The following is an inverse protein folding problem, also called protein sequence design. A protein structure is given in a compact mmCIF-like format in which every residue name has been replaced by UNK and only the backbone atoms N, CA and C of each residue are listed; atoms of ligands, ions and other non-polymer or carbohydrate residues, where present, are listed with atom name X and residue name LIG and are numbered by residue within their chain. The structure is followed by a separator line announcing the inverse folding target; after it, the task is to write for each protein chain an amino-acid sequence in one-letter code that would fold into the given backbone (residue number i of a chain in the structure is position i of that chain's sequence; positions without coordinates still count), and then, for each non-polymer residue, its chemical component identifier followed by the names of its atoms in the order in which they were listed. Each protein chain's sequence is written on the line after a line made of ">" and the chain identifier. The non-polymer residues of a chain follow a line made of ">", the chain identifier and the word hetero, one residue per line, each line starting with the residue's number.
data_IF_331494709255
#
_entry.id   IF_331494709255
#
_cell.length_a   1.000
_cell.length_b   1.000
_cell.length_c   1.000
_cell.angle_alpha   90.00
_cell.angle_beta   90.00
_cell.angle_gamma   90.00
#
_symmetry.space_group_name_H-M   'P 1'
#
loop_
_entity.id
_entity.type
_entity.pdbx_description
1 polymer ?
#
# COMPACT_ATOMS: atom_id res chain seq x y z
N UNK A 1 1.21 -22.44 10.43
CA UNK A 1 -0.27 -22.10 9.55
C UNK A 1 -0.93 -21.34 10.67
N UNK A 2 -1.95 -20.17 10.59
CA UNK A 2 -2.56 -20.04 11.64
C UNK A 2 -3.72 -20.98 11.69
N UNK A 3 -4.67 -21.35 13.21
CA UNK A 3 -5.86 -22.16 12.92
C UNK A 3 -6.82 -21.88 12.33
N UNK A 4 -7.15 -22.93 11.50
CA UNK A 4 -8.74 -22.71 11.08
C UNK A 4 -9.45 -23.77 11.50
N UNK A 5 -11.02 -23.06 11.96
CA UNK A 5 -11.75 -23.89 12.25
C UNK A 5 -13.00 -24.21 11.44
N UNK A 6 -13.57 -25.09 11.16
CA UNK A 6 -14.31 -25.30 10.21
C UNK A 6 -15.84 -25.78 10.75
N UNK A 7 -17.01 -25.93 10.76
CA UNK A 7 -17.69 -25.83 10.31
C UNK A 7 -19.42 -25.32 9.84
N UNK A 8 -20.37 -25.96 9.83
CA UNK A 8 -21.70 -25.48 9.19
C UNK A 8 -22.82 -24.84 9.65
N UNK A 9 -22.93 -23.82 9.02
CA UNK A 9 -23.95 -22.98 9.18
C UNK A 9 -25.02 -22.63 7.94
N UNK A 10 -26.06 -22.74 8.40
CA UNK A 10 -27.93 -23.19 7.73
C UNK A 10 -27.38 -24.05 6.47
N UNK A 11 -27.06 -25.10 6.64
CA UNK A 11 -26.28 -26.53 5.80
C UNK A 11 -25.32 -25.54 5.02
N UNK A 12 -24.42 -24.39 4.59
CA UNK A 12 -23.67 -24.21 4.34
C UNK A 12 -22.36 -24.40 4.68
N UNK A 13 -21.07 -24.64 4.38
CA UNK A 13 -19.84 -25.14 4.71
C UNK A 13 -19.26 -23.09 4.93
N UNK A 14 -18.81 -23.82 6.33
CA UNK A 14 -18.01 -22.07 6.58
C UNK A 14 -16.90 -22.31 7.48
N UNK A 15 -16.11 -21.41 7.63
CA UNK A 15 -14.87 -21.68 8.48
C UNK A 15 -14.53 -19.89 8.72
N UNK A 16 -13.30 -20.22 10.27
CA UNK A 16 -13.10 -19.13 10.33
C UNK A 16 -11.15 -19.35 10.48
N UNK A 17 -10.38 -18.38 10.29
CA UNK A 17 -9.08 -18.59 10.60
C UNK A 17 -8.43 -17.57 11.39
N UNK A 18 -8.10 -17.96 12.62
CA UNK A 18 -7.69 -16.97 13.96
C UNK A 18 -6.18 -16.31 13.62
N UNK A 19 -6.14 -15.27 14.32
CA UNK A 19 -4.89 -14.62 14.84
C UNK A 19 -4.35 -15.72 15.78
N UNK A 20 -2.59 -15.77 15.76
CA UNK A 20 -2.10 -17.06 16.85
C UNK A 20 -1.92 -16.57 17.77
N UNK A 21 -2.59 -14.68 18.43
CA UNK A 21 -2.40 -14.27 19.85
C UNK A 21 -4.28 -13.65 20.02
N UNK A 22 -4.51 -14.75 21.19
CA UNK A 22 -6.40 -14.71 21.01
C UNK A 22 -6.55 -13.14 21.77
N UNK A 23 -7.87 -13.03 21.57
CA UNK A 23 -7.53 -11.31 21.74
C UNK A 23 -8.24 -11.57 23.27
N UNK A 24 -8.09 -10.07 23.69
CA UNK A 24 -7.71 -10.03 25.04
C UNK A 24 -8.94 -10.11 26.11
N UNK A 25 -8.74 -10.37 27.28
CA UNK A 25 -10.81 -10.77 27.64
C UNK A 25 -10.84 -9.06 27.89
N UNK A 26 -12.59 -9.21 27.08
CA UNK A 26 -13.44 -8.33 27.44
C UNK A 26 -13.39 -7.15 26.07
N UNK A 27 -12.52 -7.62 25.19
CA UNK A 27 -12.33 -6.89 23.67
C UNK A 27 -13.14 -8.07 22.52
N UNK A 28 -13.82 -7.69 21.67
CA UNK A 28 -14.36 -8.29 21.03
C UNK A 28 -13.14 -8.87 19.43
N UNK A 29 -13.35 -9.77 18.64
CA UNK A 29 -12.66 -10.22 17.29
C UNK A 29 -12.96 -9.56 16.22
N UNK A 30 -11.78 -8.40 16.01
CA UNK A 30 -11.70 -7.79 15.08
C UNK A 30 -11.59 -8.98 13.87
N UNK A 31 -12.31 -8.89 12.17
CA UNK A 31 -12.49 -9.25 11.10
C UNK A 31 -12.47 -8.87 10.21
N UNK A 32 -12.11 -9.67 8.66
CA UNK A 32 -12.33 -9.47 8.07
C UNK A 32 -13.31 -11.15 7.03
N UNK A 33 -13.90 -9.97 6.45
CA UNK A 33 -15.08 -11.38 5.73
C UNK A 33 -14.51 -11.42 3.99
N UNK A 34 -14.25 -12.59 3.61
CA UNK A 34 -14.11 -12.33 2.36
C UNK A 34 -15.11 -13.44 1.72
N UNK A 35 -15.84 -13.00 0.96
CA UNK A 35 -17.61 -13.85 0.71
C UNK A 35 -17.24 -14.83 -0.65
N UNK A 36 -15.93 -14.50 -1.32
CA UNK A 36 -15.57 -15.43 -2.70
C UNK A 36 -14.53 -15.56 -2.56
N UNK A 37 -13.81 -15.93 -3.41
CA UNK A 37 -12.01 -16.28 -3.50
C UNK A 37 -11.25 -16.50 -2.80
N UNK A 38 -11.79 -16.75 -0.94
CA UNK A 38 -10.97 -17.02 -0.12
C UNK A 38 -9.19 -17.15 -0.18
N UNK A 39 -9.06 -18.51 -0.85
CA UNK A 39 -7.75 -18.80 -1.34
C UNK A 39 -6.77 -17.67 -2.40
N UNK A 40 -7.30 -17.33 -2.88
CA UNK A 40 -7.10 -16.40 -4.11
C UNK A 40 -5.99 -15.58 -3.35
N UNK A 41 -4.77 -15.26 -3.60
CA UNK A 41 -3.85 -14.17 -3.38
C UNK A 41 -3.89 -13.83 -1.81
N UNK A 42 -4.66 -14.66 -0.53
CA UNK A 42 -4.34 -13.69 0.74
C UNK A 42 -3.15 -13.20 1.18
N UNK A 43 -2.82 -12.80 0.39
CA UNK A 43 -1.44 -11.93 1.25
C UNK A 43 -1.76 -11.02 2.13
N UNK A 44 -2.75 -10.09 1.66
CA UNK A 44 -3.40 -9.14 2.99
C UNK A 44 -4.23 -9.42 4.26
N UNK A 45 -4.98 -10.47 3.47
CA UNK A 45 -5.49 -11.24 4.59
C UNK A 45 -4.35 -11.86 5.67
N UNK A 46 -3.50 -12.86 4.88
CA UNK A 46 -2.75 -13.33 6.70
C UNK A 46 -1.79 -12.28 7.42
N UNK A 47 -1.40 -11.00 6.28
CA UNK A 47 -0.73 -10.07 7.05
C UNK A 47 -1.76 -9.42 8.01
N UNK A 48 -3.06 -9.31 7.98
CA UNK A 48 -4.29 -8.84 8.92
C UNK A 48 -4.25 -10.03 9.63
N UNK A 49 -4.33 -11.18 9.67
CA UNK A 49 -4.10 -12.54 10.63
C UNK A 49 -3.14 -12.33 11.58
N UNK A 50 -2.01 -12.12 11.17
CA UNK A 50 -1.06 -11.58 12.24
C UNK A 50 -0.71 -10.13 13.07
N UNK A 51 -1.84 -9.84 12.50
CA UNK A 51 -1.95 -8.33 13.06
C UNK A 51 -3.68 -8.18 14.21
N UNK A 52 -3.88 -9.76 14.38
CA UNK A 52 -4.78 -10.10 15.47
C UNK A 52 -6.09 -10.05 15.12
N UNK A 53 -6.43 -10.01 13.04
CA UNK A 53 -7.38 -10.09 13.01
C UNK A 53 -8.46 -11.57 12.60
N UNK A 54 -9.57 -11.87 12.69
CA UNK A 54 -9.74 -13.12 12.24
C UNK A 54 -10.33 -13.11 10.62
N UNK A 55 -10.03 -14.10 9.98
CA UNK A 55 -10.34 -14.15 8.57
C UNK A 55 -11.94 -15.22 8.07
N UNK A 56 -12.81 -14.62 8.26
CA UNK A 56 -13.87 -15.94 7.47
C UNK A 56 -14.85 -15.57 6.07
N UNK A 57 -14.92 -17.13 5.86
CA UNK A 57 -15.96 -17.44 4.80
C UNK A 57 -17.03 -18.23 5.39
N UNK A 58 -18.03 -18.44 4.37
CA UNK A 58 -18.99 -18.79 4.34
C UNK A 58 -19.05 -19.33 2.75
N UNK A 59 -19.51 -20.50 2.46
CA UNK A 59 -19.80 -21.25 1.30
C UNK A 59 -20.73 -20.74 0.13
N UNK A 60 -20.89 -19.34 -0.86
CA UNK A 60 -22.29 -19.02 -1.29
C UNK A 60 -21.95 -19.45 -2.95
N UNK A 61 -21.42 -20.37 -3.19
CA UNK A 61 -21.14 -20.68 -4.55
C UNK A 61 -22.58 -20.07 -5.61
N UNK A 62 -22.25 -19.88 -6.63
CA UNK A 62 -23.20 -19.81 -7.79
C UNK A 62 -24.65 -18.68 -7.45
N UNK A 63 -24.31 -17.99 -6.29
CA UNK A 63 -25.35 -17.16 -5.71
C UNK A 63 -25.07 -15.39 -5.99
N UNK A 64 -24.46 -14.74 -6.74
CA UNK A 64 -24.08 -13.58 -7.23
C UNK A 64 -24.75 -12.25 -6.17
N UNK A 65 -24.63 -12.59 -5.53
CA UNK A 65 -25.36 -11.91 -4.48
C UNK A 65 -26.75 -11.20 -4.15
N UNK A 66 -27.66 -12.41 -4.40
CA UNK A 66 -29.21 -12.30 -4.43
C UNK A 66 -29.45 -12.52 -3.07
N UNK A 67 -31.15 -12.40 -3.16
CA UNK A 67 -31.63 -12.50 -1.75
C UNK A 67 -31.23 -13.50 -1.12
N UNK A 68 -30.86 -14.77 -1.69
CA UNK A 68 -30.43 -15.56 -0.60
C UNK A 68 -28.98 -15.69 -0.69
N UNK A 69 -28.32 -15.43 -1.14
CA UNK A 69 -27.00 -14.93 -0.86
C UNK A 69 -26.63 -13.91 0.88
N UNK A 70 -27.80 -12.69 0.32
CA UNK A 70 -28.13 -11.51 2.29
C UNK A 70 -28.41 -13.01 2.96
N UNK A 71 -29.29 -13.64 2.80
CA UNK A 71 -29.83 -14.66 3.82
C UNK A 71 -28.61 -15.34 4.73
N UNK A 72 -27.92 -15.94 4.04
CA UNK A 72 -27.25 -16.25 4.07
C UNK A 72 -26.22 -15.91 5.08
N UNK A 73 -25.40 -15.06 4.79
CA UNK A 73 -24.38 -13.74 4.72
C UNK A 73 -25.36 -13.43 6.61
N UNK A 74 -26.52 -12.80 6.14
CA UNK A 74 -27.55 -12.68 7.75
C UNK A 74 -26.95 -13.58 8.79
N UNK A 75 -27.34 -14.99 8.62
CA UNK A 75 -27.20 -16.19 9.28
C UNK A 75 -25.71 -16.29 9.82
N UNK A 76 -24.77 -16.12 9.10
CA UNK A 76 -23.78 -16.38 9.69
C UNK A 76 -23.09 -15.29 10.28
N UNK A 77 -23.21 -13.72 9.74
CA UNK A 77 -23.03 -12.74 10.91
C UNK A 77 -23.88 -12.70 12.12
N UNK A 78 -25.15 -13.17 12.18
CA UNK A 78 -25.58 -13.24 13.57
C UNK A 78 -24.89 -14.28 14.29
N UNK A 79 -24.26 -15.63 14.27
CA UNK A 79 -23.74 -16.38 14.35
C UNK A 79 -22.27 -16.05 15.21
N UNK A 80 -21.27 -15.23 14.16
CA UNK A 80 -19.98 -14.41 14.53
C UNK A 80 -20.58 -13.56 15.65
N UNK A 81 -21.26 -12.94 15.41
CA UNK A 81 -21.62 -11.65 16.38
C UNK A 81 -22.07 -12.02 17.87
N UNK A 82 -23.17 -12.70 18.07
CA UNK A 82 -23.80 -13.19 18.86
C UNK A 82 -23.29 -14.03 19.61
N UNK A 83 -22.93 -15.25 19.09
CA UNK A 83 -22.85 -16.65 19.52
C UNK A 83 -21.01 -16.75 19.78
N UNK A 84 -20.31 -16.14 18.65
CA UNK A 84 -18.80 -15.96 18.59
C UNK A 84 -18.02 -15.07 19.29
N UNK A 85 -18.90 -13.81 19.57
CA UNK A 85 -18.58 -12.42 20.40
C UNK A 85 -17.36 -11.53 19.52
N UNK A 86 -17.66 -12.03 17.91
CA UNK A 86 -16.92 -11.00 17.09
C UNK A 86 -17.91 -9.50 17.22
N UNK A 87 -16.71 -8.74 16.48
CA UNK A 87 -16.76 -7.49 16.71
C UNK A 87 -18.23 -7.02 15.20
N UNK A 88 -19.20 -6.25 15.66
CA UNK A 88 -20.48 -5.93 14.77
C UNK A 88 -19.83 -5.15 13.77
N UNK A 89 -18.83 -4.56 13.80
CA UNK A 89 -18.31 -3.90 12.53
C UNK A 89 -16.98 -4.63 11.32
N UNK A 90 -17.60 -5.90 10.64
CA UNK A 90 -16.46 -6.76 10.05
C UNK A 90 -16.01 -5.24 8.83
N UNK A 91 -14.78 -5.81 8.19
CA UNK A 91 -14.17 -5.13 6.96
C UNK A 91 -14.62 -6.20 5.52
N UNK A 92 -15.34 -5.60 4.94
CA UNK A 92 -15.89 -6.76 3.85
C UNK A 92 -14.89 -6.65 2.75
N UNK A 93 -14.75 -7.90 2.20
CA UNK A 93 -13.49 -7.57 0.86
C UNK A 93 -14.12 -8.62 -0.42
N UNK A 94 -14.28 -7.80 -1.17
CA UNK A 94 -14.82 -8.13 -2.70
C UNK A 94 -13.73 -8.08 -3.30
N UNK A 95 -13.52 -9.92 -3.91
CA UNK A 95 -12.81 -9.65 -5.30
C UNK A 95 -13.88 -9.81 -6.45
N UNK A 96 -13.97 -9.43 -7.78
CA UNK A 96 -14.25 -10.07 -8.78
C UNK A 96 -15.88 -9.70 -8.76
N UNK A 97 -16.32 -11.25 -8.65
CA UNK A 97 -18.18 -11.21 -8.08
C UNK A 97 -18.63 -11.44 -6.99
N UNK A 98 -17.24 -11.10 -5.70
CA UNK A 98 -17.52 -10.96 -4.22
C UNK A 98 -17.79 -9.37 -4.27
N UNK A 99 -17.71 -8.30 -5.02
CA UNK A 99 -18.54 -7.25 -5.13
C UNK A 99 -19.33 -7.25 -5.04
N UNK A 100 -20.75 -8.17 -5.63
CA UNK A 100 -21.87 -8.24 -5.50
C UNK A 100 -22.55 -8.68 -4.11
N UNK A 101 -21.56 -9.46 -3.61
CA UNK A 101 -21.72 -9.80 -2.39
C UNK A 101 -22.00 -9.03 -1.39
N UNK A 102 -20.25 -8.22 -1.35
CA UNK A 102 -20.08 -7.60 -0.40
C UNK A 102 -20.63 -6.14 -0.17
N UNK A 103 -20.66 -5.27 -1.44
CA UNK A 103 -21.66 -4.55 -1.61
C UNK A 103 -23.27 -4.30 -1.25
N UNK A 104 -23.91 -5.42 -2.10
CA UNK A 104 -24.87 -5.76 -1.16
C UNK A 104 -25.74 -5.77 -0.38
N UNK A 105 -24.68 -6.52 0.52
CA UNK A 105 -24.54 -6.75 2.01
C UNK A 105 -24.59 -5.42 2.86
N UNK A 106 -23.88 -5.00 2.26
CA UNK A 106 -23.46 -3.49 3.27
C UNK A 106 -24.37 -2.74 3.24
N UNK A 107 -25.15 -2.30 1.55
CA UNK A 107 -26.29 -1.81 1.92
C UNK A 107 -27.83 -1.69 2.27
N UNK A 108 -27.74 -3.65 2.86
CA UNK A 108 -28.62 -3.79 3.38
C UNK A 108 -28.72 -3.44 4.89
N UNK A 109 -27.15 -3.66 5.37
CA UNK A 109 -26.90 -3.56 6.93
C UNK A 109 -25.58 -2.20 7.26
N UNK A 110 -25.63 -0.94 6.71
CA UNK A 110 -24.71 -0.17 7.00
C UNK A 110 -24.19 0.49 7.83
N UNK A 111 -25.00 0.00 9.14
CA UNK A 111 -24.62 0.31 10.46
C UNK A 111 -23.50 -0.93 10.87
N UNK A 112 -23.61 -2.15 10.69
CA UNK A 112 -22.69 -3.12 10.37
C UNK A 112 -21.51 -3.40 9.89
N UNK A 113 -20.90 -2.30 9.21
CA UNK A 113 -19.50 -2.06 8.00
C UNK A 113 -18.67 -1.16 9.05
N UNK A 114 -17.60 -1.55 9.09
CA UNK A 114 -16.23 -0.55 9.06
C UNK A 114 -15.93 -0.05 8.16
N UNK A 115 -15.80 -0.85 7.05
CA UNK A 115 -15.32 -0.53 5.50
C UNK A 115 -15.33 -1.45 4.45
N UNK A 116 -15.49 -1.24 3.51
CA UNK A 116 -15.21 -2.23 2.26
C UNK A 116 -14.07 -1.83 1.34
N UNK A 117 -13.85 -2.94 1.04
CA UNK A 117 -11.72 -2.98 -0.03
C UNK A 117 -12.90 -4.37 -1.08
N UNK A 118 -12.54 -3.91 -2.43
CA UNK A 118 -12.94 -4.31 -3.45
C UNK A 118 -12.10 -4.21 -4.71
N UNK A 119 -11.58 -5.23 -5.27
CA UNK A 119 -10.77 -5.22 -6.26
C UNK A 119 -11.56 -5.82 -7.45
N UNK A 120 -11.21 -5.34 -8.59
CA UNK A 120 -12.04 -5.23 -10.19
C UNK A 120 -13.63 -5.99 -9.83
N UNK A 121 -13.89 -5.53 -8.88
CA UNK A 121 -15.25 -5.56 -8.52
C UNK A 121 -16.79 -5.32 -9.18
N UNK A 122 -17.37 -6.58 -9.56
CA UNK A 122 -18.48 -6.32 -10.13
C UNK A 122 -19.68 -5.83 -9.30
N UNK A 123 -20.31 -4.61 -9.84
CA UNK A 123 -20.86 -4.07 -9.23
C UNK A 123 -22.28 -3.31 -9.94
N UNK A 124 -22.50 -4.25 -11.68
CA UNK A 124 -23.63 -4.66 -11.92
C UNK A 124 -23.47 -5.84 -12.77
N UNK A 125 -24.38 -6.75 -12.45
CA UNK A 125 -24.81 -8.06 -12.98
C UNK A 125 -24.89 -7.88 -14.39
N UNK A 126 -25.49 -7.18 -14.95
CA UNK A 126 -25.95 -6.50 -16.53
C UNK A 126 -24.68 -6.68 -17.41
N UNK A 127 -23.03 -5.73 -16.21
CA UNK A 127 -21.99 -5.90 -17.50
C UNK A 127 -21.12 -7.05 -17.00
N UNK A 128 -21.13 -7.75 -16.09
CA UNK A 128 -21.30 -9.35 -15.34
C UNK A 128 -21.28 -9.91 -14.61
N UNK A 129 -22.06 -11.25 -14.79
CA UNK A 129 -22.06 -11.95 -15.76
C UNK A 129 -22.69 -11.78 -17.45
N UNK A 130 -23.63 -10.96 -17.74
CA UNK A 130 -24.79 -11.05 -18.42
C UNK A 130 -23.84 -10.85 -19.55
N UNK A 131 -22.49 -9.41 -19.90
CA UNK A 131 -21.54 -9.05 -21.36
C UNK A 131 -22.99 -7.86 -21.77
N UNK A 132 -23.90 -7.02 -21.03
CA UNK A 132 -24.27 -6.27 -21.93
C UNK A 132 -23.66 -5.23 -22.28
N UNK A 133 -22.64 -5.20 -21.88
CA UNK A 133 -21.86 -4.09 -22.09
C UNK A 133 -20.38 -4.16 -22.99
N UNK A 134 -19.21 -3.35 -22.64
CA UNK A 134 -18.00 -3.87 -23.23
C UNK A 134 -17.21 -5.06 -22.94
N UNK A 135 -17.47 -5.50 -21.46
CA UNK A 135 -17.23 -7.09 -21.06
C UNK A 135 -17.25 -8.28 -22.01
N UNK A 136 -17.15 -9.43 -21.85
CA UNK A 136 -16.81 -10.37 -22.24
C UNK A 136 -17.92 -11.14 -21.76
N UNK A 137 -18.91 -10.98 -20.44
CA UNK A 137 -20.16 -11.61 -19.91
C UNK A 137 -19.36 -13.18 -19.77
N UNK A 138 -20.16 -14.46 -19.39
CA UNK A 138 -19.86 -15.82 -19.00
C UNK A 138 -21.39 -16.04 -19.31
N UNK A 139 -21.94 -16.86 -20.47
CA UNK A 139 -23.34 -17.54 -20.87
C UNK A 139 -23.53 -18.15 -19.46
N UNK A 140 -22.62 -19.37 -18.86
CA UNK A 140 -22.98 -20.15 -17.69
C UNK A 140 -22.75 -19.34 -16.63
N UNK A 141 -22.59 -18.52 -16.32
CA UNK A 141 -22.73 -17.46 -14.96
C UNK A 141 -23.90 -16.86 -15.30
N UNK A 142 -23.86 -16.50 -16.21
CA UNK A 142 -24.94 -15.38 -16.17
C UNK A 142 -26.45 -16.42 -16.09
N UNK A 143 -26.56 -17.53 -16.73
CA UNK A 143 -27.16 -18.80 -16.27
C UNK A 143 -27.55 -18.89 -14.69
N UNK A 144 -26.72 -19.16 -14.21
CA UNK A 144 -26.58 -19.22 -12.53
C UNK A 144 -27.21 -17.86 -12.46
N UNK A 145 -26.70 -16.71 -12.19
CA UNK A 145 -27.10 -15.42 -11.72
C UNK A 145 -28.65 -15.62 -11.88
N UNK A 146 -29.33 -15.45 -13.19
CA UNK A 146 -30.64 -15.65 -13.29
C UNK A 146 -31.22 -16.42 -12.59
N UNK A 147 -30.62 -17.92 -12.06
CA UNK A 147 -31.47 -18.92 -11.57
C UNK A 147 -31.59 -18.27 -10.08
N UNK A 148 -29.96 -17.89 -9.50
CA UNK A 148 -29.62 -16.84 -8.40
C UNK A 148 -30.95 -16.56 -7.61
N UNK A 149 -31.21 -15.16 -8.57
CA UNK A 149 -32.25 -13.86 -8.45
C UNK A 149 -33.75 -14.69 -8.64
N UNK A 150 -33.55 -15.21 -9.34
CA UNK A 150 -35.35 -16.08 -10.04
C UNK A 150 -35.75 -15.23 -10.61
N UNK A 151 -35.14 -15.14 -11.69
CA UNK A 151 -34.90 -13.52 -12.92
C UNK A 151 -35.37 -14.56 -14.25
N UNK A 152 -36.39 -14.40 -15.12
CA UNK A 152 -36.17 -14.73 -16.43
C UNK A 152 -35.06 -12.98 -17.40
N UNK A 153 -34.23 -13.39 -18.00
CA UNK A 153 -33.82 -12.27 -19.01
C UNK A 153 -34.10 -10.71 -18.73
N UNK A 154 -35.49 -10.91 -18.94
CA UNK A 154 -36.41 -9.09 -18.86
C UNK A 154 -36.16 -8.53 -17.94
N UNK A 155 -36.81 -9.46 -16.74
CA UNK A 155 -36.48 -8.86 -15.40
C UNK A 155 -35.38 -8.92 -14.78
N UNK A 156 -34.31 -9.49 -15.52
CA UNK A 156 -32.74 -9.21 -14.90
C UNK A 156 -32.47 -7.94 -15.21
N UNK A 157 -32.55 -7.80 -16.46
CA UNK A 157 -32.26 -6.22 -17.33
C UNK A 157 -32.81 -5.24 -17.09
N UNK A 158 -33.88 -5.35 -16.61
CA UNK A 158 -34.64 -4.08 -16.20
C UNK A 158 -34.12 -3.89 -14.57
N UNK A 159 -33.74 -4.29 -13.60
CA UNK A 159 -33.48 -4.85 -12.50
C UNK A 159 -32.39 -3.26 -12.25
N UNK A 160 -32.95 -3.02 -10.66
CA UNK A 160 -32.39 -1.75 -10.74
C UNK A 160 -31.44 -1.69 -8.89
N UNK A 161 -31.74 -2.68 -8.55
CA UNK A 161 -31.14 -3.42 -7.54
C UNK A 161 -29.46 -3.71 -7.31
N UNK A 162 -28.78 -3.42 -8.60
CA UNK A 162 -27.35 -3.66 -8.60
C UNK A 162 -26.69 -2.83 -7.55
N UNK A 163 -25.62 -3.12 -7.29
CA UNK A 163 -24.26 -1.88 -6.26
C UNK A 163 -24.54 -0.89 -7.13
N UNK A 164 -24.60 -0.61 -8.50
CA UNK A 164 -24.12 0.79 -9.05
C UNK A 164 -25.72 1.59 -8.99
N UNK A 165 -26.57 1.15 -9.04
CA UNK A 165 -27.86 1.72 -8.52
C UNK A 165 -27.89 1.96 -7.27
N UNK A 166 -27.98 0.92 -5.98
CA UNK A 166 -28.39 1.18 -4.80
C UNK A 166 -27.32 1.54 -3.88
N UNK A 167 -27.27 1.97 -3.63
CA UNK A 167 -25.53 2.76 -2.35
C UNK A 167 -26.46 3.98 -1.43
N UNK A 168 -27.30 4.32 -1.44
CA UNK A 168 -27.67 5.54 -0.65
C UNK A 168 -27.51 5.41 0.81
N UNK A 169 -27.90 4.09 1.59
CA UNK A 169 -28.10 4.01 3.16
C UNK A 169 -26.25 3.69 3.12
N UNK A 170 -25.41 3.40 2.40
CA UNK A 170 -24.00 2.87 2.42
C UNK A 170 -23.62 4.38 2.36
N UNK A 171 -23.36 5.90 1.68
CA UNK A 171 -23.15 6.94 1.69
C UNK A 171 -23.71 7.53 2.91
N UNK A 172 -25.04 7.55 3.19
CA UNK A 172 -25.04 8.03 4.33
C UNK A 172 -24.45 7.39 5.45
N UNK A 173 -24.67 6.42 5.84
CA UNK A 173 -23.83 6.13 6.90
C UNK A 173 -22.15 5.95 6.82
N UNK A 174 -21.70 6.96 5.82
CA UNK A 174 -20.14 7.24 5.31
C UNK A 174 -19.12 5.86 5.20
N UNK A 175 -19.79 4.78 5.03
CA UNK A 175 -18.87 3.82 5.24
C UNK A 175 -17.65 3.74 3.92
N UNK A 176 -16.97 3.72 4.38
CA UNK A 176 -14.98 4.14 3.57
C UNK A 176 -14.95 3.39 2.54
N UNK A 177 -14.68 2.90 2.22
CA UNK A 177 -14.83 2.23 0.40
C UNK A 177 -13.05 2.51 -0.36
N UNK A 178 -12.33 1.04 -0.92
CA UNK A 178 -11.09 1.07 -1.05
C UNK A 178 -11.60 0.45 -2.23
N UNK A 179 -11.49 0.80 -4.06
CA UNK A 179 -11.52 0.46 -5.06
C UNK A 179 -9.95 0.26 -5.56
N UNK A 180 -9.35 -0.89 -5.80
CA UNK A 180 -8.70 -1.58 -6.85
C UNK A 180 -9.20 -1.80 -8.03
N UNK A 181 -8.84 -1.37 -9.28
CA UNK A 181 -8.93 -1.57 -10.37
C UNK A 181 -8.09 -1.20 -11.35
N UNK A 182 -8.57 -1.89 -12.77
CA UNK A 182 -7.29 -2.33 -13.65
C UNK A 182 -8.00 -1.44 -14.99
N UNK A 183 -7.27 -0.65 -15.54
CA UNK A 183 -7.48 0.43 -17.10
C UNK A 183 -7.49 -0.61 -18.08
N UNK A 184 -7.34 -1.85 -17.94
CA UNK A 184 -7.69 -2.74 -19.44
C UNK A 184 -8.21 -3.97 -19.01
N UNK A 185 -9.18 -3.91 -18.11
CA UNK A 185 -10.00 -5.37 -17.68
C UNK A 185 -11.58 -5.31 -18.48
N UNK A 186 -10.94 -6.27 -19.68
CA UNK A 186 -11.87 -7.08 -20.47
C UNK A 186 -13.15 -8.05 -19.88
N UNK A 187 -12.71 -8.20 -18.41
CA UNK A 187 -13.78 -8.89 -17.86
C UNK A 187 -14.79 -8.25 -17.14
N UNK A 188 -14.44 -7.11 -16.14
CA UNK A 188 -15.02 -6.39 -15.52
C UNK A 188 -14.74 -5.03 -16.21
N UNK A 189 -15.16 -4.00 -16.68
CA UNK A 189 -14.60 -3.08 -17.36
C UNK A 189 -14.96 -1.72 -16.14
N UNK A 190 -13.59 -1.27 -15.95
CA UNK A 190 -13.62 -0.34 -15.14
C UNK A 190 -14.50 0.56 -15.01
N UNK A 191 -14.80 1.57 -16.17
CA UNK A 191 -15.91 2.06 -16.90
C UNK A 191 -17.18 1.76 -16.66
N UNK A 192 -17.76 0.73 -16.86
CA UNK A 192 -19.14 -0.03 -16.14
C UNK A 192 -19.49 -0.33 -14.74
N UNK A 193 -18.95 -0.66 -14.10
CA UNK A 193 -18.84 -0.88 -12.54
C UNK A 193 -17.92 -0.24 -11.76
N UNK A 194 -16.80 -0.03 -11.40
CA UNK A 194 -15.90 0.74 -10.27
C UNK A 194 -16.16 2.41 -10.86
N UNK A 195 -16.18 2.60 -11.80
CA UNK A 195 -16.26 3.96 -12.18
C UNK A 195 -17.61 4.67 -12.02
N UNK A 196 -18.44 4.00 -12.74
CA UNK A 196 -20.16 4.78 -12.33
C UNK A 196 -20.48 4.35 -10.85
N UNK A 197 -19.84 3.64 -10.14
CA UNK A 197 -20.24 3.41 -8.61
C UNK A 197 -19.65 4.43 -7.64
N UNK A 198 -18.30 4.30 -8.05
CA UNK A 198 -17.51 5.44 -7.27
C UNK A 198 -17.88 7.18 -7.55
N UNK A 199 -18.12 7.25 -8.96
CA UNK A 199 -18.87 8.39 -8.95
C UNK A 199 -19.94 9.06 -8.21
N UNK A 200 -20.78 7.83 -7.92
CA UNK A 200 -22.54 8.31 -7.88
C UNK A 200 -22.15 8.15 -6.10
N UNK A 201 -21.37 7.44 -5.69
CA UNK A 201 -21.01 7.03 -4.40
C UNK A 201 -20.17 8.29 -3.49
N UNK A 202 -19.55 9.51 -4.32
CA UNK A 202 -18.82 10.35 -4.09
C UNK A 202 -19.60 11.44 -4.06
N UNK A 203 -20.89 11.43 -4.87
CA UNK A 203 -21.64 12.66 -5.32
C UNK A 203 -22.98 11.97 -4.55
N UNK A 204 -23.12 11.12 -3.23
CA UNK A 204 -23.75 11.11 -2.35
C UNK A 204 -23.10 11.45 -0.82
N UNK A 205 -21.91 11.62 -0.78
CA UNK A 205 -21.33 12.26 0.26
C UNK A 205 -20.52 11.05 0.42
N UNK A 206 -20.41 9.91 0.15
CA UNK A 206 -19.63 8.36 0.64
C UNK A 206 -18.47 8.76 0.36
N UNK A 207 -17.03 8.32 1.53
CA UNK A 207 -16.22 8.70 1.14
C UNK A 207 -15.22 7.22 0.50
N UNK A 208 -15.35 7.30 -1.05
CA UNK A 208 -14.43 6.29 -1.95
C UNK A 208 -13.10 6.76 -2.12
N UNK A 209 -12.17 5.77 -2.12
CA UNK A 209 -10.88 5.68 -2.44
C UNK A 209 -10.58 5.03 -4.15
N UNK A 210 -10.28 5.55 -4.67
CA UNK A 210 -10.00 4.23 -6.31
C UNK A 210 -8.29 4.11 -6.37
N UNK A 211 -7.88 3.25 -6.44
CA UNK A 211 -6.53 3.18 -7.09
C UNK A 211 -6.57 2.51 -8.11
N UNK A 212 -6.34 3.31 -9.43
CA UNK A 212 -6.19 2.34 -11.02
C UNK A 212 -4.46 2.23 -11.15
N UNK A 213 -4.66 1.11 -11.47
CA UNK A 213 -3.28 0.44 -12.02
C UNK A 213 -3.93 -0.65 -14.01
N UNK A 214 -2.62 -0.21 -14.19
CA UNK A 214 -2.16 -0.75 -15.62
C UNK A 214 -2.65 -2.47 -15.46
N UNK A 215 -3.25 -3.13 -16.41
CA UNK A 215 -3.65 -4.54 -16.93
C UNK A 215 -4.75 -4.48 -16.75
N UNK A 216 -5.06 -6.32 -16.92
CA UNK A 216 -6.27 -7.13 -16.98
C UNK A 216 -7.15 -7.26 -15.80
N UNK A 217 -7.97 -8.19 -16.15
CA UNK A 217 -8.50 -8.97 -14.66
C UNK A 217 -7.83 -9.29 -13.85
N UNK A 218 -6.50 -10.38 -14.35
CA UNK A 218 -5.82 -10.44 -12.85
C UNK A 218 -4.42 -9.91 -13.02
N UNK A 219 -3.44 -10.46 -12.26
CA UNK A 219 -4.21 -11.10 -10.66
C UNK A 219 -4.37 -9.86 -9.83
N UNK A 220 -5.75 -9.92 -8.74
CA UNK A 220 -5.83 -9.25 -8.27
C UNK A 220 -4.91 -8.72 -6.83
N UNK A 221 -5.08 -7.96 -5.82
CA UNK A 221 -4.39 -7.48 -5.08
C UNK A 221 -2.94 -6.66 -5.39
N UNK A 222 -2.02 -6.87 -4.10
CA UNK A 222 -0.26 -6.04 -4.51
C UNK A 222 -0.07 -7.28 -4.12
N UNK A 223 1.29 -7.69 -4.30
CA UNK A 223 2.62 -7.84 -4.18
C UNK A 223 2.96 -7.56 -2.59
N UNK A 224 3.02 -6.36 -2.22
CA UNK A 224 2.57 -5.65 -1.07
C UNK A 224 1.67 -4.81 -0.52
N UNK A 225 0.94 -5.85 0.58
CA UNK A 225 -0.16 -5.75 0.54
C UNK A 225 -0.47 -4.19 1.54
N UNK A 226 0.36 -3.69 1.49
CA UNK A 226 0.24 -2.10 2.71
C UNK A 226 -1.31 -1.48 2.93
N UNK A 227 -1.44 -1.17 1.18
CA UNK A 227 -2.22 -0.08 0.86
C UNK A 227 -3.97 -0.33 1.36
N UNK A 228 -4.00 -2.08 1.01
CA UNK A 228 -5.10 -2.50 1.87
C UNK A 228 -5.39 -2.94 3.28
N UNK A 229 -4.30 -3.34 3.96
CA UNK A 229 -3.84 -3.12 5.35
C UNK A 229 -4.14 -2.31 5.88
N UNK A 230 -3.68 -0.96 5.66
CA UNK A 230 -3.46 -0.02 5.84
C UNK A 230 -4.90 1.06 6.04
N UNK A 231 -5.51 0.57 5.05
CA UNK A 231 -7.04 1.18 5.12
C UNK A 231 -7.84 0.21 6.06
N UNK A 232 -7.45 -1.29 6.18
CA UNK A 232 -8.34 -1.98 7.48
C UNK A 232 -7.72 -1.77 8.37
N UNK A 233 -6.99 -1.49 8.98
CA UNK A 233 -6.11 -1.18 10.17
C UNK A 233 -7.06 0.80 10.75
N UNK A 234 -6.93 1.52 9.34
CA UNK A 234 -7.78 2.74 9.63
C UNK A 234 -9.05 3.01 9.64
N UNK A 235 -9.58 2.27 9.55
CA UNK A 235 -11.52 2.03 9.62
C UNK A 235 -11.76 1.07 10.82
N UNK A 236 -11.40 0.44 11.18
CA UNK A 236 -11.17 -0.28 12.65
C UNK A 236 -10.60 0.36 13.33
N UNK A 237 -9.76 1.34 13.12
CA UNK A 237 -9.73 2.59 14.38
C UNK A 237 -8.58 1.92 15.09
N UNK A 238 -7.71 1.12 14.38
CA UNK A 238 -6.21 0.42 14.57
C UNK A 238 -5.14 1.47 14.13
N UNK A 239 -4.21 1.53 14.84
CA UNK A 239 -2.84 2.02 14.61
C UNK A 239 -2.21 1.56 12.81
N UNK A 240 -1.75 3.12 12.12
CA UNK A 240 -1.53 2.69 10.71
C UNK A 240 -0.21 2.94 11.22
N UNK A 241 0.77 1.83 10.62
CA UNK A 241 2.34 2.05 10.76
C UNK A 241 2.73 3.55 9.79
N UNK A 242 3.67 3.77 10.44
CA UNK A 242 4.71 5.12 9.58
C UNK A 242 5.42 4.61 8.81
N UNK A 243 5.90 4.96 7.74
CA UNK A 243 6.47 4.38 6.82
C UNK A 243 7.46 5.20 6.27
N UNK A 244 8.75 4.52 6.54
CA UNK A 244 9.83 5.86 6.09
C UNK A 244 10.80 5.16 4.43
N UNK A 245 10.75 5.52 3.03
CA UNK A 245 12.15 4.85 2.58
C UNK A 245 12.91 5.67 2.12
N UNK A 246 13.79 4.74 2.62
CA UNK A 246 15.21 5.46 2.39
C UNK A 246 15.75 5.31 1.52
N UNK A 247 15.56 5.66 0.29
CA UNK A 247 16.31 5.98 -0.93
C UNK A 247 17.82 6.37 -1.28
N UNK A 248 18.65 5.65 -1.35
CA UNK A 248 19.94 5.71 -1.56
C UNK A 248 21.06 4.81 -2.40
N UNK A 249 22.53 5.37 -1.78
CA UNK A 249 23.73 4.78 -2.48
C UNK A 249 24.00 3.94 -1.46
N UNK A 250 25.38 3.80 -1.55
CA UNK A 250 26.77 3.09 -0.57
C UNK A 250 26.55 4.08 1.08
N UNK A 251 26.27 5.17 0.80
CA UNK A 251 26.07 5.66 2.26
C UNK A 251 24.55 5.53 3.29
N UNK A 252 23.85 5.02 2.42
CA UNK A 252 22.44 4.23 2.70
C UNK A 252 22.30 3.28 3.37
N UNK A 253 22.94 2.30 2.21
CA UNK A 253 23.57 1.22 2.40
C UNK A 253 23.75 0.53 3.53
N UNK A 254 25.23 1.53 3.84
CA UNK A 254 25.82 1.43 5.15
C UNK A 254 27.26 0.85 4.96
N UNK A 255 27.62 1.23 3.93
CA UNK A 255 29.50 0.56 3.61
C UNK A 255 30.29 0.45 3.99
N UNK A 256 30.09 1.72 5.15
CA UNK A 256 30.93 2.30 6.17
C UNK A 256 30.91 1.34 7.13
N UNK A 257 30.38 0.71 7.87
CA UNK A 257 29.72 -0.31 8.70
C UNK A 257 30.46 -1.43 8.58
N UNK A 258 31.11 -2.07 9.50
CA UNK A 258 31.91 -3.38 9.38
C UNK A 258 31.27 -4.43 9.87
N UNK A 259 31.21 -5.89 9.93
CA UNK A 259 31.08 -6.65 10.44
C UNK A 259 29.59 -7.22 10.70
N UNK A 260 29.17 -8.11 11.33
CA UNK A 260 27.78 -8.93 11.93
C UNK A 260 26.85 -7.78 12.10
N UNK A 261 26.69 -6.37 12.36
CA UNK A 261 25.90 -5.90 13.27
C UNK A 261 25.92 -4.97 12.32
N UNK A 262 26.50 -4.76 10.94
CA UNK A 262 25.75 -3.50 9.76
C UNK A 262 24.45 -3.44 9.81
N UNK A 263 23.39 -4.18 9.58
CA UNK A 263 22.13 -3.93 9.29
C UNK A 263 21.86 -3.30 10.33
N UNK A 264 22.06 -3.56 11.62
CA UNK A 264 21.37 -2.62 12.96
C UNK A 264 22.02 -0.91 13.20
N UNK A 265 23.15 -0.86 12.80
CA UNK A 265 23.96 0.13 12.65
C UNK A 265 24.03 1.17 11.43
N UNK A 266 22.79 0.88 11.12
CA UNK A 266 22.90 1.50 9.37
C UNK A 266 21.97 2.53 9.79
N UNK A 267 22.04 3.66 9.94
CA UNK A 267 21.09 5.34 10.23
C UNK A 267 19.83 5.36 10.10
N UNK A 268 19.48 4.48 9.18
CA UNK A 268 18.10 4.02 8.43
C UNK A 268 17.23 3.25 9.85
N UNK A 269 17.65 2.41 10.50
CA UNK A 269 17.81 1.29 11.33
C UNK A 269 17.66 2.29 12.39
N UNK A 270 18.99 2.97 12.76
CA UNK A 270 18.73 3.72 13.84
C UNK A 270 17.84 4.87 14.04
N UNK A 271 17.10 5.35 13.18
CA UNK A 271 16.11 6.18 12.69
C UNK A 271 15.03 5.78 13.43
N UNK A 272 15.00 4.12 12.89
CA UNK A 272 13.65 4.38 13.19
C UNK A 272 13.39 3.41 15.11
N UNK A 273 14.76 2.78 15.12
CA UNK A 273 14.95 2.97 16.59
C UNK A 273 14.45 4.22 17.56
N UNK A 274 15.19 5.42 16.91
CA UNK A 274 14.70 6.41 17.61
C UNK A 274 13.17 7.13 17.75
N UNK A 275 12.68 6.45 15.66
CA UNK A 275 11.45 7.35 15.94
C UNK A 275 10.38 6.41 16.94
N UNK A 276 10.48 4.53 17.34
CA UNK A 276 9.75 4.33 17.75
C UNK A 276 9.91 4.40 19.44
N UNK A 277 11.09 4.46 19.91
CA UNK A 277 11.62 5.59 21.22
C UNK A 277 11.03 6.80 21.67
N UNK A 278 11.36 7.82 20.80
CA UNK A 278 11.07 9.23 21.36
C UNK A 278 9.71 10.00 21.12
N UNK A 279 8.86 9.52 19.79
CA UNK A 279 7.76 9.90 19.61
C UNK A 279 6.44 9.04 19.72
N UNK A 280 6.90 8.06 20.15
CA UNK A 280 5.96 7.18 21.17
C UNK A 280 5.14 6.26 19.95
N UNK A 281 5.27 6.76 18.83
CA UNK A 281 4.75 5.75 17.65
C UNK A 281 5.11 4.26 17.87
N UNK A 282 4.30 3.73 18.30
CA UNK A 282 4.03 1.93 18.07
C UNK A 282 4.71 1.24 17.05
N UNK A 283 3.96 1.65 15.89
CA UNK A 283 4.34 1.18 14.63
C UNK A 283 5.01 2.22 13.98
N UNK A 284 6.22 1.97 13.35
CA UNK A 284 7.25 2.67 12.62
C UNK A 284 8.20 1.42 11.87
N UNK A 285 8.08 1.86 10.09
CA UNK A 285 8.69 0.89 9.47
C UNK A 285 9.94 1.92 8.82
N UNK A 286 10.66 1.73 8.87
CA UNK A 286 12.18 2.25 8.01
C UNK A 286 12.35 1.78 6.91
N UNK A 287 12.20 1.67 5.73
CA UNK A 287 12.73 0.47 4.72
C UNK A 287 13.89 1.15 3.97
N UNK A 288 15.27 0.57 4.43
CA UNK A 288 16.57 0.98 3.62
C UNK A 288 16.34 0.18 2.62
N UNK A 289 16.49 1.19 1.38
CA UNK A 289 16.70 0.93 0.27
C UNK A 289 17.94 1.78 -0.87
N UNK A 290 18.71 1.63 0.00
CA UNK A 290 20.31 1.89 -0.14
C UNK A 290 21.26 0.81 -1.02
N UNK A 291 21.54 1.08 -2.00
CA UNK A 291 22.87 -0.31 -2.40
C UNK A 291 23.61 0.89 -3.23
N UNK A 292 25.06 -0.11 -3.03
CA UNK A 292 26.50 0.27 -3.29
C UNK A 292 26.20 0.86 -4.41
N UNK A 293 27.16 1.95 -5.13
CA UNK A 293 27.94 2.58 -6.42
C UNK A 293 26.75 3.43 -7.08
N UNK A 294 25.29 3.43 -6.49
CA UNK A 294 24.40 4.19 -7.26
C UNK A 294 24.14 5.64 -7.57
N UNK A 295 24.10 6.13 -9.37
CA UNK A 295 24.47 7.41 -9.77
C UNK A 295 22.50 7.71 -9.41
N UNK A 296 22.62 9.31 -9.09
CA UNK A 296 20.92 9.57 -9.15
C UNK A 296 20.86 9.83 -11.27
N UNK A 297 21.43 10.08 -11.83
CA UNK A 297 22.05 10.58 -13.21
C UNK A 297 21.62 8.78 -14.26
N UNK A 298 20.46 8.78 -15.02
CA UNK A 298 19.83 7.84 -15.56
C UNK A 298 20.80 7.14 -16.44
N UNK A 299 21.96 8.15 -16.90
CA UNK A 299 22.76 7.47 -17.98
C UNK A 299 24.19 7.36 -17.27
N UNK A 300 24.30 7.28 -15.76
CA UNK A 300 25.52 7.28 -14.97
C UNK A 300 25.99 5.26 -15.26
N UNK A 301 27.27 5.42 -14.69
CA UNK A 301 27.31 3.80 -14.97
C UNK A 301 26.81 2.79 -13.97
N UNK A 302 25.88 3.07 -12.94
CA UNK A 302 25.01 2.30 -11.93
C UNK A 302 23.66 2.94 -11.76
N UNK A 303 22.97 3.33 -12.84
CA UNK A 303 21.60 4.00 -12.43
C UNK A 303 20.62 2.98 -11.27
N UNK A 304 20.76 4.10 -10.47
CA UNK A 304 19.53 3.99 -9.41
C UNK A 304 17.79 3.55 -9.85
N UNK A 305 17.82 3.83 -10.45
CA UNK A 305 16.40 3.75 -11.34
C UNK A 305 15.51 2.54 -11.74
N UNK A 306 17.18 1.69 -12.14
CA UNK A 306 17.31 0.41 -12.53
C UNK A 306 17.04 -0.62 -11.55
N UNK A 307 17.38 -0.34 -10.06
CA UNK A 307 17.65 -0.81 -9.16
C UNK A 307 16.30 -2.08 -8.98
N UNK A 308 15.74 -3.50 -8.20
CA UNK A 308 15.50 -3.74 -7.44
C UNK A 308 14.64 -2.99 -6.24
N UNK A 309 15.75 -2.12 -5.44
CA UNK A 309 15.55 -1.29 -4.36
C UNK A 309 14.97 0.15 -4.46
N UNK A 310 14.62 -0.05 -5.82
CA UNK A 310 13.88 1.18 -6.08
C UNK A 310 12.53 0.90 -6.62
N UNK A 311 12.23 -0.14 -6.82
CA UNK A 311 10.97 -0.73 -7.32
C UNK A 311 10.40 -0.64 -5.99
N UNK A 312 11.26 -1.35 -4.80
CA UNK A 312 10.53 -1.57 -3.61
C UNK A 312 10.19 -0.41 -2.84
N UNK A 313 11.07 0.60 -3.25
CA UNK A 313 10.52 2.08 -2.75
C UNK A 313 9.45 2.94 -3.52
N UNK A 314 9.21 2.25 -4.65
CA UNK A 314 8.00 2.97 -5.07
C UNK A 314 7.24 1.92 -4.36
N UNK A 315 6.99 1.01 -4.27
CA UNK A 315 5.96 0.07 -3.59
C UNK A 315 5.95 0.00 -1.99
N UNK A 316 6.35 0.89 -1.71
CA UNK A 316 7.14 0.84 0.14
C UNK A 316 5.29 0.80 0.66
N UNK A 317 4.49 1.63 0.14
CA UNK A 317 3.51 2.95 0.72
C UNK A 317 3.70 3.73 1.79
N UNK A 318 5.29 4.45 1.53
CA UNK A 318 5.18 5.28 2.60
C UNK A 318 5.32 6.40 2.68
N UNK A 319 4.79 7.07 4.10
CA UNK A 319 4.24 7.97 4.00
C UNK A 319 5.47 9.38 3.67
N UNK A 320 6.35 9.15 3.89
CA UNK A 320 7.68 9.69 3.94
C UNK A 320 8.87 9.04 2.82
N UNK A 321 9.88 10.04 2.01
CA UNK A 321 10.65 9.01 1.37
C UNK A 321 12.16 10.33 1.59
N UNK A 322 12.89 9.44 1.53
CA UNK A 322 14.58 10.46 2.01
C UNK A 322 15.37 9.68 0.85
N UNK A 323 15.67 10.98 -0.02
CA UNK A 323 16.44 10.46 -1.05
C UNK A 323 17.70 10.85 -0.88
N UNK A 324 18.98 9.89 -0.57
CA UNK A 324 20.34 10.34 -0.54
C UNK A 324 21.31 10.26 -1.75
N UNK A 325 20.94 10.47 -2.70
CA UNK A 325 21.63 10.09 -3.60
C UNK A 325 22.56 11.16 -4.28
N UNK A 326 23.49 11.18 -5.19
CA UNK A 326 24.36 12.33 -5.61
C UNK A 326 25.66 11.91 -5.83
N UNK A 327 26.28 11.34 -4.58
CA UNK A 327 27.64 11.20 -4.34
C UNK A 327 28.92 10.35 -5.64
N UNK A 328 27.85 9.34 -6.25
CA UNK A 328 28.83 8.29 -7.37
C UNK A 328 28.29 9.23 -8.46
N UNK A 329 27.67 10.72 -8.63
CA UNK A 329 27.65 11.53 -10.25
C UNK A 329 28.74 12.18 -10.07
N UNK A 330 29.56 12.49 -8.80
CA UNK A 330 30.90 12.78 -9.05
C UNK A 330 31.68 12.18 -9.54
N UNK A 331 31.97 10.93 -9.95
CA UNK A 331 32.66 10.00 -10.48
C UNK A 331 33.04 11.07 -12.21
N UNK A 332 34.16 10.70 -12.63
CA UNK A 332 34.59 10.87 -13.90
C UNK A 332 34.05 10.60 -15.15
N UNK A 333 33.66 9.37 -14.87
CA UNK A 333 32.32 8.88 -15.88
C UNK A 333 31.10 9.36 -15.81
N UNK A 334 30.80 9.98 -14.82
CA UNK A 334 29.22 10.19 -14.87
C UNK A 334 29.19 11.70 -14.74
N UNK A 335 29.93 12.51 -13.99
CA UNK A 335 29.84 14.21 -14.41
C UNK A 335 29.77 15.25 -15.13
N UNK A 336 30.18 14.09 -16.66
CA UNK A 336 29.75 14.68 -17.89
C UNK A 336 28.16 14.58 -17.82
N UNK A 337 27.54 14.33 -17.37
CA UNK A 337 26.30 13.89 -17.42
C UNK A 337 25.31 15.16 -16.35
N UNK A 338 25.95 15.66 -15.80
CA UNK A 338 25.65 16.80 -14.62
C UNK A 338 24.61 17.60 -15.03
N UNK A 339 24.45 18.25 -16.07
CA UNK A 339 23.12 19.02 -16.67
C UNK A 339 22.07 18.30 -16.76
N UNK A 340 21.97 17.18 -16.53
CA UNK A 340 20.75 16.19 -16.61
C UNK A 340 20.24 15.65 -14.84
N UNK A 341 21.45 16.38 -14.38
CA UNK A 341 20.88 16.01 -12.70
C UNK A 341 19.30 16.57 -12.03
N UNK A 342 19.48 18.18 -12.36
CA UNK A 342 17.87 18.06 -11.83
C UNK A 342 17.06 17.68 -12.97
N UNK A 343 16.57 17.16 -13.83
CA UNK A 343 15.70 16.27 -14.48
C UNK A 343 15.71 15.43 -14.02
N UNK A 344 16.82 14.32 -14.16
CA UNK A 344 16.45 13.54 -13.53
C UNK A 344 16.13 13.02 -11.80
N UNK A 345 16.58 14.02 -11.11
CA UNK A 345 15.74 14.13 -9.63
C UNK A 345 14.76 14.71 -9.83
N UNK A 346 13.84 14.92 -10.22
CA UNK A 346 12.69 15.30 -10.54
C UNK A 346 11.90 14.55 -11.25
N UNK A 347 12.84 13.35 -12.01
CA UNK A 347 11.86 12.63 -12.27
C UNK A 347 11.43 11.63 -11.12
N UNK A 348 12.50 11.19 -10.55
CA UNK A 348 11.91 10.03 -9.15
C UNK A 348 11.24 10.70 -8.31
N UNK A 349 11.17 12.20 -7.52
CA UNK A 349 10.13 12.45 -6.89
C UNK A 349 9.26 12.59 -8.02
N UNK A 350 8.66 12.89 -8.77
CA UNK A 350 7.09 12.66 -9.63
C UNK A 350 6.80 11.18 -9.68
N UNK A 351 7.24 10.23 -10.06
CA UNK A 351 7.35 8.62 -9.85
C UNK A 351 6.70 8.24 -8.60
N UNK A 352 7.85 9.01 -7.66
CA UNK A 352 7.29 8.46 -5.88
C UNK A 352 5.82 9.57 -5.83
N UNK A 353 5.60 10.43 -5.98
CA UNK A 353 4.22 11.33 -6.20
C UNK A 353 3.19 10.61 -6.63
N UNK A 354 3.36 9.88 -7.76
CA UNK A 354 2.00 8.96 -8.52
C UNK A 354 1.59 8.33 -8.41
N UNK A 355 3.38 7.49 -7.23
CA UNK A 355 2.65 6.00 -6.81
C UNK A 355 2.43 5.77 -5.57
N UNK A 356 2.38 7.02 -4.58
CA UNK A 356 2.35 7.49 -3.74
C UNK A 356 1.84 9.20 -2.99
N UNK A 357 1.00 9.48 -3.65
CA UNK A 357 -0.04 10.63 -3.44
C UNK A 357 -0.29 10.80 -1.89
N UNK A 358 0.64 12.21 -1.76
CA UNK A 358 0.58 12.82 -0.64
C UNK A 358 2.12 12.34 -0.13
N UNK A 359 2.77 11.86 -0.20
CA UNK A 359 3.99 11.18 0.05
C UNK A 359 4.94 12.87 0.41
N UNK A 360 5.40 12.56 1.65
CA UNK A 360 6.19 13.71 2.01
C UNK A 360 7.97 13.45 1.42
N UNK A 361 8.46 14.05 0.97
CA UNK A 361 9.80 13.85 0.22
C UNK A 361 10.95 14.81 0.83
N UNK A 362 12.03 14.32 1.00
CA UNK A 362 12.97 15.05 1.42
C UNK A 362 14.29 14.75 0.89
N UNK A 363 14.89 15.88 0.44
CA UNK A 363 16.20 15.29 -0.30
C UNK A 363 17.11 15.84 0.34
N UNK A 364 18.24 14.64 0.62
CA UNK A 364 19.23 14.64 1.55
C UNK A 364 20.80 15.76 1.03
N UNK A 365 20.96 16.22 1.49
CA UNK A 365 21.98 17.04 0.66
C UNK A 365 23.61 16.06 0.94
N UNK A 366 24.18 15.47 0.09
CA UNK A 366 24.71 14.24 0.50
C UNK A 366 26.14 14.37 1.23
N UNK A 367 27.28 13.60 2.10
CA UNK A 367 27.92 13.88 2.77
C UNK A 367 29.20 14.18 1.85
N UNK A 368 29.76 15.10 2.75
CA UNK A 368 31.61 15.27 1.96
C UNK A 368 32.06 14.20 1.71
N UNK A 369 33.17 14.32 1.02
CA UNK A 369 34.27 13.55 0.37
C UNK A 369 35.50 14.09 0.85
N UNK A 370 36.24 13.28 1.43
CA UNK A 370 37.91 13.77 1.74
C UNK A 370 38.55 13.01 0.82
N UNK A 371 39.02 12.06 0.28
CA UNK A 371 40.06 11.27 -0.36
C UNK A 371 38.81 10.40 -1.46
N UNK A 372 39.77 10.52 -2.96
CA UNK A 372 39.16 10.31 -4.10
C UNK A 372 39.72 8.30 -4.71
N UNK A 373 39.82 7.47 -3.36
CA UNK A 373 39.63 6.24 -3.07
C UNK A 373 39.01 5.63 -4.19
N UNK A 374 37.58 6.10 -4.11
CA UNK A 374 36.23 6.02 -5.16
C UNK A 374 35.85 6.67 -6.20
N UNK A 375 37.03 7.38 -6.78
CA UNK A 375 37.17 8.48 -7.52
C UNK A 375 35.65 9.51 -7.43
N UNK A 376 35.54 9.54 -6.12
CA UNK A 376 34.36 10.67 -5.94
C UNK A 376 35.17 11.59 -5.96
N UNK A 377 35.21 12.85 -6.36
CA UNK A 377 35.80 14.43 -6.94
C UNK A 377 34.92 15.43 -5.96
N UNK A 378 35.91 15.16 -4.63
CA UNK A 378 35.11 16.30 -3.83
C UNK A 378 34.38 17.83 -4.68
N UNK A 379 35.35 18.07 -5.11
CA UNK A 379 34.96 19.59 -5.61
C UNK A 379 33.71 19.52 -6.31
N UNK A 380 33.27 18.26 -7.01
CA UNK A 380 32.04 18.20 -7.38
C UNK A 380 31.00 18.03 -7.02
N UNK A 381 31.37 17.77 -5.88
CA UNK A 381 30.57 17.12 -4.82
C UNK A 381 29.71 18.30 -3.90
N UNK A 382 30.83 19.16 -3.55
CA UNK A 382 30.62 20.44 -2.67
C UNK A 382 29.95 21.72 -3.62
N UNK A 383 30.92 22.14 -4.89
CA UNK A 383 30.34 22.79 -5.84
C UNK A 383 29.56 22.65 -6.62
N UNK A 384 29.29 21.32 -7.58
CA UNK A 384 27.63 21.65 -8.08
C UNK A 384 27.17 20.20 -7.81
N UNK A 385 27.11 19.33 -6.79
CA UNK A 385 26.05 18.48 -6.48
C UNK A 385 25.16 19.30 -5.50
N UNK A 386 25.94 19.37 -4.56
CA UNK A 386 25.21 19.81 -3.38
C UNK A 386 24.14 21.38 -3.62
N UNK A 387 24.44 22.30 -4.42
CA UNK A 387 23.65 23.30 -4.81
C UNK A 387 22.90 22.59 -5.70
N UNK A 388 22.84 21.76 -6.78
CA UNK A 388 21.88 21.33 -7.42
C UNK A 388 20.94 20.17 -6.67
N UNK A 389 21.03 19.65 -5.96
CA UNK A 389 20.06 19.03 -4.80
C UNK A 389 19.38 20.30 -3.67
N UNK A 390 19.93 21.40 -3.32
CA UNK A 390 19.41 22.54 -3.03
C UNK A 390 18.39 22.85 -3.52
N UNK A 391 18.74 23.12 -5.25
CA UNK A 391 17.60 23.77 -5.83
C UNK A 391 16.80 23.02 -5.92
N UNK A 392 17.11 21.77 -6.65
CA UNK A 392 15.96 20.83 -6.77
C UNK A 392 14.50 19.91 -6.11
N UNK A 393 15.36 20.90 -3.93
CA UNK A 393 14.50 20.55 -3.33
C UNK A 393 13.31 21.87 -3.00
N UNK A 394 13.72 22.91 -3.36
CA UNK A 394 13.09 24.21 -3.90
C UNK A 394 12.30 24.19 -4.80
N UNK A 395 12.54 23.48 -6.07
CA UNK A 395 12.31 23.47 -7.45
C UNK A 395 10.30 23.06 -7.38
N UNK A 396 10.66 21.26 -6.72
CA UNK A 396 10.01 20.31 -6.38
C UNK A 396 9.02 20.57 -4.80
N UNK A 397 9.15 21.49 -4.17
CA UNK A 397 8.78 21.70 -2.77
C UNK A 397 9.04 21.12 -1.62
N UNK A 398 10.21 19.82 -1.83
CA UNK A 398 10.93 19.45 -0.92
C UNK A 398 11.31 19.84 0.07
N UNK A 399 11.36 19.56 1.22
CA UNK A 399 12.03 19.10 2.05
C UNK A 399 13.59 18.85 2.56
N UNK A 400 14.21 19.19 2.72
CA UNK A 400 16.03 19.12 2.99
C UNK A 400 16.43 18.28 4.06
N UNK A 401 17.30 17.42 4.10
CA UNK A 401 17.97 16.86 5.65
C UNK A 401 19.39 16.95 5.01
N UNK A 402 20.30 18.24 5.64
CA UNK A 402 21.47 18.81 5.64
C UNK A 402 22.33 17.92 6.25
N UNK A 403 23.05 16.70 5.42
CA UNK A 403 24.06 15.68 6.36
C UNK A 403 25.84 16.55 5.81
N UNK A 404 25.26 17.16 4.46
CA UNK A 404 26.80 18.29 4.19
C UNK A 404 27.60 18.73 5.16
N UNK A 405 26.52 19.86 5.68
CA UNK A 405 27.28 20.72 6.86
C UNK A 405 27.51 20.34 7.40
N UNK A 406 26.75 19.14 8.27
CA UNK A 406 27.57 18.90 9.62
C UNK A 406 28.59 18.02 9.98
N UNK A 407 28.90 17.59 8.48
CA UNK A 407 30.47 16.58 8.46
C UNK A 407 31.15 17.25 7.90
N UNK A 408 30.89 18.51 7.17
CA UNK A 408 32.41 19.13 6.15
C UNK A 408 33.75 19.00 7.35
N UNK A 409 33.77 19.31 8.49
CA UNK A 409 35.12 19.13 9.68
C UNK A 409 35.59 17.03 9.99
N UNK A 410 34.52 16.74 9.73
CA UNK A 410 34.85 15.24 10.58
C UNK A 410 35.47 14.17 9.75
N UNK A 411 36.43 14.14 9.22
CA UNK A 411 37.30 13.23 8.12
C UNK A 411 37.38 12.00 8.93
N UNK A 412 37.76 11.81 10.14
CA UNK A 412 37.65 10.84 10.93
C UNK A 412 36.94 10.04 11.21
N UNK A 413 35.48 10.30 10.90
CA UNK A 413 34.18 9.95 10.38
C UNK A 413 34.12 8.86 9.27
N UNK A 414 35.16 8.87 8.36
CA UNK A 414 35.73 8.02 7.31
C UNK A 414 36.20 7.83 7.07
N UNK A 415 36.80 6.60 7.31
CA UNK A 415 38.32 5.50 7.17
C UNK A 415 38.34 5.16 5.30
N UNK A 416 37.35 5.48 4.58
CA UNK A 416 37.91 5.14 3.01
C UNK A 416 37.30 6.80 2.46
N UNK A 417 37.54 7.77 3.67
CA UNK A 417 36.95 8.72 2.69
C UNK A 417 35.75 9.67 2.22
N UNK A 418 34.97 8.23 1.70
CA UNK A 418 33.64 8.38 1.46
C UNK A 418 32.57 7.84 2.21
N UNK A 419 32.78 7.00 3.05
CA UNK A 419 31.85 6.01 3.84
C UNK A 419 31.74 6.10 5.52
N UNK A 420 30.78 6.88 5.79
CA UNK A 420 30.68 7.23 7.41
C UNK A 420 31.08 5.56 8.37
N UNK A 421 31.69 5.43 9.19
CA UNK A 421 31.47 4.51 10.04
C UNK A 421 30.55 4.22 10.85
N UNK A 422 30.55 3.68 12.32
CA UNK A 422 28.84 3.52 12.75
C UNK A 422 28.93 4.84 13.76
N UNK A 423 29.88 5.43 14.36
CA UNK A 423 29.32 6.32 14.86
C UNK A 423 28.96 7.73 13.72
N UNK A 424 29.46 8.26 12.37
CA UNK A 424 29.10 8.53 11.66
C UNK A 424 27.26 8.62 11.12
N UNK A 425 26.99 6.65 10.94
CA UNK A 425 25.90 6.66 11.04
C UNK A 425 25.11 6.67 12.12
N UNK A 426 25.15 6.83 13.51
CA UNK A 426 24.73 7.63 14.53
C UNK A 426 24.29 8.90 14.36
N UNK A 427 25.16 9.42 13.74
CA UNK A 427 25.36 11.10 13.63
C UNK A 427 24.24 11.39 12.64
N UNK A 428 23.98 10.91 11.39
CA UNK A 428 23.38 10.74 10.13
C UNK A 428 21.20 10.55 10.56
N UNK A 429 21.54 9.12 11.57
CA UNK A 429 20.48 9.09 12.32
C UNK A 429 19.70 9.96 13.12
N UNK A 430 20.57 10.78 13.66
CA UNK A 430 20.50 11.97 14.59
C UNK A 430 19.64 13.10 14.04
N UNK A 431 20.28 13.78 12.74
CA UNK A 431 20.40 14.56 11.64
C UNK A 431 18.88 14.55 10.93
N UNK A 432 18.88 13.65 10.80
CA UNK A 432 17.68 12.84 9.85
C UNK A 432 16.07 12.63 10.90
N UNK A 433 16.14 12.08 12.21
CA UNK A 433 15.36 12.32 13.40
C UNK A 433 14.97 13.82 13.34
N UNK A 434 15.74 14.85 13.85
CA UNK A 434 15.60 16.60 14.12
C UNK A 434 15.02 16.68 12.77
N UNK A 435 14.89 16.31 11.52
CA UNK A 435 14.52 17.33 10.60
C UNK A 435 13.08 16.72 10.13
N UNK A 436 12.92 15.38 10.72
CA UNK A 436 11.27 14.65 10.55
C UNK A 436 10.67 15.21 11.72
N UNK A 437 11.12 15.54 13.30
CA UNK A 437 10.26 16.45 14.11
C UNK A 437 9.93 17.97 13.65
N UNK A 438 10.84 18.38 12.97
CA UNK A 438 10.44 19.93 12.48
C UNK A 438 9.02 19.96 12.13
N UNK A 439 8.17 20.50 12.70
CA UNK A 439 6.85 21.21 12.07
C UNK A 439 7.11 22.31 10.65
#
# INVERSE_FOLDING_TARGET
>A
GFLREEFTIGGRRAFIVFPDKPVAPGKEQLWIWRPQFFDYKPVADLELVKRGYAAVFISMEDLYGSPKAMDAMDQFYKYLVDERKFSRKPVLIGLSRGGLYALNWAEKHPLCVAGIYVDAPVCDFKSWPAGKGKGKGSPDDWNKCLRAYGFNEQQALSYQGNPVDNMRSMAKAGIPLLFISRTEDDVVPIEENTDIFAKRYARLGGPVKVIRRPGGHHPHGFDNPAHIVDFVLSVTGQPVPLRIACLGDSNTFGAGVAGPNKDVLRWSHLLEQKLKKECKQKEVEVLNCGINGRTLLTRGDLPYIKTGEYRNALNSHAQIAIIALGTNDAKPQNRKFLSEFKQNYSGIIAELRENMPGIQIYCAIPLPSWQSSNQIDKETVENKIVPLVKQVARDNKCKTIDFFTFFQNKSELFPDGVHPNADGQVIMADIAFKELLKK
#
